data_IF_778783217877
#
_entry.id   IF_778783217877
#
_cell.length_a   1.000
_cell.length_b   1.000
_cell.length_c   1.000
_cell.angle_alpha   90.00
_cell.angle_beta   90.00
_cell.angle_gamma   90.00
#
_symmetry.space_group_name_H-M   'P 1'
#
loop_
_entity.id
_entity.type
_entity.pdbx_description
1 polymer ?
#
# COMPACT_ATOMS: atom_id res chain seq x y z
N UNK A 1 -0.31 13.24 -0.96
CA UNK A 1 0.31 12.07 -0.23
C UNK A 1 0.99 12.38 0.58
N UNK A 2 1.91 13.38 0.86
CA UNK A 2 2.29 13.92 2.27
C UNK A 2 1.49 14.48 3.36
N UNK A 3 0.52 15.16 3.36
CA UNK A 3 -0.61 15.35 4.28
C UNK A 3 -1.17 14.26 4.36
N UNK A 4 -1.77 12.92 3.80
CA UNK A 4 -2.22 11.94 4.20
C UNK A 4 -1.32 11.40 4.91
N UNK A 5 -0.02 11.28 5.12
CA UNK A 5 0.35 10.36 5.67
C UNK A 5 1.30 11.10 7.12
N UNK A 6 0.77 12.30 7.04
CA UNK A 6 1.17 12.91 8.18
C UNK A 6 -0.24 12.71 9.08
N UNK A 7 -1.36 12.70 8.73
CA UNK A 7 -2.65 12.24 9.32
C UNK A 7 -2.46 10.93 9.82
N UNK A 8 -1.83 9.84 9.04
CA UNK A 8 -1.90 8.64 9.40
C UNK A 8 -0.67 8.22 10.46
N UNK A 9 0.02 9.49 10.42
CA UNK A 9 1.30 8.93 11.54
C UNK A 9 0.71 9.35 12.99
N UNK A 10 0.17 10.76 12.86
CA UNK A 10 -0.93 11.33 13.99
C UNK A 10 -1.98 10.59 14.42
N UNK A 11 -2.83 9.36 13.32
CA UNK A 11 -3.14 8.83 14.17
C UNK A 11 -3.19 7.50 14.83
N UNK A 12 -1.94 7.13 14.28
CA UNK A 12 -0.92 6.12 14.72
C UNK A 12 -0.53 5.91 16.52
N UNK A 13 -0.03 7.53 16.52
CA UNK A 13 0.45 7.79 17.51
C UNK A 13 -0.73 7.79 18.25
N UNK A 14 -2.09 8.30 18.16
CA UNK A 14 -2.62 8.40 18.97
C UNK A 14 -3.42 7.51 19.77
N UNK A 15 -2.95 6.54 18.81
CA UNK A 15 -3.76 4.85 19.21
C UNK A 15 -2.74 3.84 20.08
N UNK A 16 -1.81 4.94 20.99
CA UNK A 16 -0.65 4.06 21.31
C UNK A 16 1.08 3.29 20.47
N UNK A 17 1.09 3.81 19.25
CA UNK A 17 1.77 3.66 18.25
C UNK A 17 2.81 4.44 18.22
N UNK A 18 3.69 3.87 17.33
CA UNK A 18 5.01 4.77 16.64
C UNK A 18 4.50 5.51 15.11
N UNK A 19 5.21 6.24 14.82
CA UNK A 19 5.50 6.78 13.12
C UNK A 19 6.06 6.11 12.67
N UNK A 20 5.60 5.22 11.57
CA UNK A 20 6.32 4.51 10.79
C UNK A 20 7.02 4.99 10.07
N UNK A 21 8.25 4.41 9.46
CA UNK A 21 8.78 5.02 8.62
C UNK A 21 8.15 4.73 7.00
N UNK A 22 8.75 5.70 6.05
CA UNK A 22 7.68 5.64 4.72
C UNK A 22 8.41 4.22 4.32
N UNK A 23 9.77 3.94 4.30
CA UNK A 23 10.08 2.66 3.82
C UNK A 23 9.34 1.28 4.49
N UNK A 24 9.06 1.66 5.52
CA UNK A 24 8.74 0.27 6.46
C UNK A 24 7.04 0.15 5.52
N UNK A 25 6.04 1.05 5.36
CA UNK A 25 5.06 0.98 4.26
C UNK A 25 5.36 0.33 3.41
N UNK A 26 5.99 0.97 2.22
CA UNK A 26 6.93 0.55 1.38
C UNK A 26 6.62 -0.60 1.37
N UNK A 27 7.72 -1.01 1.89
CA UNK A 27 8.51 -2.63 2.31
C UNK A 27 7.03 -3.71 2.37
N UNK A 28 6.27 -3.09 3.08
CA UNK A 28 4.90 -4.24 3.99
C UNK A 28 3.98 -4.40 2.83
N UNK A 29 3.71 -3.42 1.96
CA UNK A 29 3.14 -3.09 1.04
C UNK A 29 3.68 -4.25 -0.27
N UNK A 30 4.63 -4.15 -0.71
CA UNK A 30 5.44 -4.65 -1.51
C UNK A 30 5.12 -6.39 -0.94
N UNK A 31 5.78 -6.42 0.01
CA UNK A 31 5.52 -8.15 0.51
C UNK A 31 4.04 -8.22 0.78
N UNK A 32 2.92 -7.74 0.81
CA UNK A 32 1.71 -8.05 0.70
C UNK A 32 1.11 -8.51 -0.80
N UNK A 33 1.46 -7.59 -1.74
CA UNK A 33 1.43 -7.66 -2.90
C UNK A 33 1.95 -8.72 -3.73
N UNK A 34 3.11 -9.17 -3.37
CA UNK A 34 3.64 -10.68 -3.90
C UNK A 34 3.07 -11.82 -3.63
N UNK A 35 2.37 -11.30 -2.14
CA UNK A 35 1.73 -12.63 -2.06
C UNK A 35 -0.14 -13.02 -2.70
N UNK A 36 -0.38 -11.79 -3.77
CA UNK A 36 -1.72 -11.92 -3.85
C UNK A 36 -1.39 -12.10 -5.25
N UNK A 37 0.09 -12.68 -5.91
CA UNK A 37 -0.11 -13.29 -7.37
C UNK A 37 -0.70 -12.21 -8.24
N UNK A 38 -0.41 -10.54 -8.49
CA UNK A 38 -0.83 -10.18 -8.95
C UNK A 38 0.10 -9.76 -10.44
N UNK A 39 -1.02 -9.93 -11.20
CA UNK A 39 -0.18 -9.60 -12.75
C UNK A 39 0.36 -8.51 -13.21
N UNK A 40 1.47 -8.39 -13.26
CA UNK A 40 2.43 -7.31 -13.76
C UNK A 40 2.56 -7.22 -15.27
N UNK A 41 1.76 -7.59 -16.33
CA UNK A 41 2.68 -8.10 -17.79
C UNK A 41 1.79 -6.75 -18.46
N UNK A 42 2.91 -6.07 -18.89
CA UNK A 42 2.20 -4.90 -20.09
C UNK A 42 1.89 -4.12 -18.92
N UNK A 43 2.08 -3.51 -18.16
CA UNK A 43 1.65 -2.57 -17.21
C UNK A 43 2.36 -1.04 -17.85
N UNK A 44 1.51 0.00 -18.22
CA UNK A 44 2.21 0.83 -18.90
C UNK A 44 2.35 2.54 -17.69
N UNK A 45 1.63 2.57 -16.43
CA UNK A 45 1.41 3.53 -16.06
C UNK A 45 1.33 2.84 -14.43
N UNK A 46 1.49 4.30 -13.61
CA UNK A 46 1.00 4.04 -12.29
C UNK A 46 -0.65 3.52 -12.28
N UNK A 47 -1.66 4.67 -13.02
CA UNK A 47 -2.63 3.69 -12.68
C UNK A 47 -3.27 2.99 -13.10
N UNK A 48 -2.50 1.87 -14.26
CA UNK A 48 -3.05 0.57 -14.27
C UNK A 48 -2.71 -0.65 -13.58
N UNK A 49 -1.44 -0.11 -12.83
CA UNK A 49 -0.87 -0.93 -11.56
C UNK A 49 -1.81 -0.56 -10.25
N UNK A 50 -2.26 0.73 -10.13
CA UNK A 50 -3.44 0.55 -8.80
C UNK A 50 -4.55 0.11 -9.38
N UNK A 51 -5.20 -0.52 -10.71
CA UNK A 51 -6.40 -0.75 -11.01
C UNK A 51 -6.09 -2.58 -10.42
N UNK A 52 -5.03 -3.02 -11.55
CA UNK A 52 -4.75 -4.22 -10.86
C UNK A 52 -4.40 -4.78 -9.42
N UNK A 53 -4.05 -3.72 -8.19
CA UNK A 53 -3.79 -4.02 -6.92
C UNK A 53 -5.32 -4.25 -6.46
N UNK A 54 -6.18 -3.02 -6.71
CA UNK A 54 -7.67 -3.29 -6.34
C UNK A 54 -8.21 -4.37 -7.04
N UNK A 55 -7.79 -4.78 -7.83
CA UNK A 55 -8.48 -5.72 -8.06
C UNK A 55 -8.58 -7.16 -7.85
N UNK A 56 -7.27 -7.43 -7.87
CA UNK A 56 -6.46 -8.72 -6.55
C UNK A 56 -7.12 -8.78 -5.14
N UNK A 57 -7.12 -7.31 -4.57
CA UNK A 57 -7.82 -7.09 -3.17
C UNK A 57 -9.13 -7.84 -3.14
N UNK A 58 -9.71 -7.21 -4.25
CA UNK A 58 -11.13 -7.83 -4.59
C UNK A 58 -11.27 -9.23 -4.49
N UNK A 59 -10.65 -10.25 -5.42
CA UNK A 59 -10.27 -11.65 -5.34
C UNK A 59 -10.09 -12.27 -4.06
N UNK A 60 -9.22 -11.58 -3.37
CA UNK A 60 -8.66 -12.27 -1.63
C UNK A 60 -9.90 -12.62 -0.74
N UNK A 61 -11.10 -12.54 -1.27
CA UNK A 61 -12.04 -12.69 -0.16
C UNK A 61 -12.08 -14.01 0.58
#
# INVERSE_FOLDING_TARGET
MDEWLYKLSSDMKANGGYKLPKTYIIRALINAIMKLKINLNGIRDEKELEKRVEEAIKKYK
#
